data_IF_971661203158
#
_entry.id   IF_971661203158
#
_cell.length_a   1.000
_cell.length_b   1.000
_cell.length_c   1.000
_cell.angle_alpha   90.00
_cell.angle_beta   90.00
_cell.angle_gamma   90.00
#
_symmetry.space_group_name_H-M   'P 1'
#
loop_
_entity.id
_entity.type
_entity.pdbx_description
1 polymer ?
#
# COMPACT_ATOMS: atom_id res chain seq x y z
N UNK A 1 -22.34 20.76 24.93
CA UNK A 1 -21.75 19.86 24.57
C UNK A 1 -21.40 19.40 23.26
N UNK A 2 -20.87 18.68 23.18
CA UNK A 2 -20.58 17.97 21.58
C UNK A 2 -21.68 16.79 21.67
N UNK A 3 -22.96 17.07 21.50
CA UNK A 3 -24.03 16.24 21.10
C UNK A 3 -23.38 14.86 19.55
N UNK A 4 -23.59 13.84 19.65
CA UNK A 4 -23.79 12.90 18.95
C UNK A 4 -22.11 12.75 18.60
N UNK A 5 -21.40 13.78 18.91
CA UNK A 5 -19.76 13.13 18.71
C UNK A 5 -18.66 11.72 19.32
N UNK A 6 -19.53 10.74 18.81
CA UNK A 6 -18.92 9.13 19.37
C UNK A 6 -17.51 9.02 18.41
N UNK A 7 -16.54 8.62 19.66
CA UNK A 7 -15.39 8.67 18.87
C UNK A 7 -13.81 9.19 19.27
N UNK A 8 -12.94 8.67 19.09
CA UNK A 8 -11.97 9.39 19.03
C UNK A 8 -11.50 10.29 17.71
N UNK A 9 -11.14 11.38 17.72
CA UNK A 9 -10.62 12.49 16.30
C UNK A 9 -9.28 12.76 16.02
N UNK A 10 -8.44 11.44 16.86
CA UNK A 10 -7.16 10.97 16.48
C UNK A 10 -6.35 12.15 15.97
N UNK A 11 -6.11 13.42 16.43
CA UNK A 11 -5.82 14.55 15.83
C UNK A 11 -5.49 14.62 14.68
N UNK A 12 -6.40 14.33 13.73
CA UNK A 12 -7.14 14.57 12.40
C UNK A 12 -8.50 14.74 11.61
N UNK A 13 -8.18 15.37 10.53
CA UNK A 13 -9.48 15.73 10.09
C UNK A 13 -10.37 14.86 9.65
N UNK A 14 -11.78 14.57 9.11
CA UNK A 14 -12.36 13.83 8.72
C UNK A 14 -11.93 12.80 7.53
N UNK A 15 -11.66 13.03 6.55
CA UNK A 15 -11.05 12.93 5.27
C UNK A 15 -10.16 11.70 5.35
N UNK A 16 -9.16 12.45 6.28
CA UNK A 16 -7.65 11.81 6.60
C UNK A 16 -7.73 10.86 7.47
N UNK A 17 -8.90 11.17 8.71
CA UNK A 17 -9.43 10.20 9.39
C UNK A 17 -9.74 8.93 8.78
N UNK A 18 -10.78 8.66 8.06
CA UNK A 18 -11.34 7.36 7.06
C UNK A 18 -10.23 7.39 5.94
N UNK A 19 -9.21 7.85 5.24
CA UNK A 19 -8.25 7.26 4.76
C UNK A 19 -7.37 6.18 5.86
N UNK A 20 -6.92 6.57 6.79
CA UNK A 20 -6.10 6.16 7.75
C UNK A 20 -6.82 4.97 7.92
N UNK A 21 -7.97 4.79 8.42
CA UNK A 21 -8.53 3.26 8.79
C UNK A 21 -9.04 2.37 7.82
N UNK A 22 -9.36 2.86 6.32
CA UNK A 22 -9.70 2.00 5.00
C UNK A 22 -7.48 1.66 5.21
N UNK A 23 -6.92 2.04 5.37
CA UNK A 23 -5.17 1.68 4.87
C UNK A 23 -5.53 0.71 6.31
N UNK A 24 -5.56 0.94 7.45
CA UNK A 24 -5.11 0.01 8.55
C UNK A 24 -6.07 -1.47 8.66
N UNK A 25 -7.61 -1.24 8.04
CA UNK A 25 -8.50 -2.31 7.78
C UNK A 25 -7.77 -3.25 6.34
N UNK A 26 -7.89 -2.79 5.68
CA UNK A 26 -6.35 -3.26 4.34
C UNK A 26 -5.83 -4.32 4.78
N UNK A 27 -4.44 -3.34 5.90
CA UNK A 27 -3.87 -4.20 5.82
C UNK A 27 -3.79 -5.23 6.92
N UNK A 28 -5.02 -5.33 8.06
CA UNK A 28 -5.23 -5.94 8.88
C UNK A 28 -6.02 -7.27 8.24
N UNK A 29 -6.44 -7.18 6.97
CA UNK A 29 -6.75 -8.38 6.38
C UNK A 29 -6.14 -9.16 5.68
N UNK A 30 -5.12 -8.34 5.23
CA UNK A 30 -4.37 -9.08 4.54
C UNK A 30 -3.19 -10.18 5.63
N UNK A 31 -2.74 -9.31 6.65
CA UNK A 31 -1.59 -9.56 7.49
C UNK A 31 -2.21 -10.28 8.72
N UNK A 32 -3.42 -10.87 9.11
CA UNK A 32 -4.06 -10.70 9.81
C UNK A 32 -3.57 -10.26 11.37
N UNK A 33 -2.37 -9.71 11.46
CA UNK A 33 -1.96 -8.97 12.35
C UNK A 33 -1.48 -7.54 12.06
N UNK A 34 -1.65 -6.50 13.30
CA UNK A 34 -1.04 -5.11 12.70
C UNK A 34 -0.41 -4.90 14.46
N UNK A 35 0.84 -3.94 14.11
CA UNK A 35 1.15 -3.44 15.14
C UNK A 35 0.65 -1.72 15.33
N UNK A 36 -0.34 -1.08 15.87
CA UNK A 36 -0.52 -0.18 15.81
C UNK A 36 -0.43 0.97 17.70
N UNK A 37 -1.09 2.22 17.57
CA UNK A 37 -1.37 2.48 19.05
C UNK A 37 -2.59 2.89 19.91
N UNK A 38 -2.84 2.16 20.73
CA UNK A 38 -3.89 1.52 21.74
C UNK A 38 -5.15 2.42 21.27
N UNK A 39 -5.27 3.75 20.85
CA UNK A 39 -6.19 4.48 21.06
C UNK A 39 -6.69 4.16 19.05
N UNK A 40 -5.75 4.15 18.62
CA UNK A 40 -6.16 3.74 16.88
C UNK A 40 -6.86 2.31 16.74
N UNK A 41 -5.99 0.93 17.55
CA UNK A 41 -6.70 -0.19 17.53
C UNK A 41 -8.09 -0.23 18.55
N UNK A 42 -8.17 0.46 18.46
CA UNK A 42 -9.53 0.47 19.68
C UNK A 42 -11.05 1.46 18.70
N UNK A 43 -10.33 2.05 17.89
CA UNK A 43 -11.41 2.86 16.68
C UNK A 43 -11.55 1.92 15.73
N UNK A 44 -10.38 1.43 15.54
CA UNK A 44 -10.30 0.09 14.49
C UNK A 44 -11.39 -0.88 14.33
N UNK A 45 -12.00 -1.54 15.87
CA UNK A 45 -12.66 -2.20 15.78
C UNK A 45 -14.12 -1.80 15.26
N UNK A 46 -14.47 -0.66 14.75
CA UNK A 46 -15.55 0.04 14.98
C UNK A 46 -15.71 -0.04 13.48
N UNK A 47 -14.29 -0.55 12.41
CA UNK A 47 -14.64 -0.34 11.05
C UNK A 47 -14.84 -1.86 10.40
N UNK A 48 -13.64 -2.80 11.20
CA UNK A 48 -13.36 -4.09 11.06
C UNK A 48 -13.97 -5.13 11.13
N UNK A 49 -14.66 -4.76 12.49
CA UNK A 49 -15.76 -5.92 12.74
C UNK A 49 -16.90 -5.74 12.11
N UNK A 50 -17.79 -5.04 11.55
CA UNK A 50 -19.01 -5.07 10.12
C UNK A 50 -18.02 -5.45 9.09
N UNK A 51 -17.28 -4.83 8.89
CA UNK A 51 -16.24 -5.82 7.42
C UNK A 51 -16.83 -7.27 7.58
N UNK A 52 -16.11 -7.99 8.39
CA UNK A 52 -16.29 -9.18 8.64
C UNK A 52 -17.50 -10.02 8.83
N UNK A 53 -18.59 -8.77 9.10
CA UNK A 53 -19.78 -9.82 9.36
C UNK A 53 -20.31 -9.32 7.85
N UNK A 54 -20.24 -8.56 6.91
CA UNK A 54 -20.55 -8.74 5.75
C UNK A 54 -19.83 -9.59 4.97
N UNK A 55 -18.65 -10.24 5.50
CA UNK A 55 -17.82 -11.64 4.74
C UNK A 55 -18.87 -12.48 5.02
N UNK A 56 -18.79 -12.57 5.77
CA UNK A 56 -19.68 -13.90 5.98
C UNK A 56 -21.41 -14.27 5.10
N UNK A 57 -21.53 -13.23 4.83
CA UNK A 57 -23.17 -13.55 3.57
C UNK A 57 -22.38 -13.19 2.16
N UNK A 58 -21.45 -14.45 1.49
CA UNK A 58 -20.91 -14.07 0.18
C UNK A 58 -22.56 -13.42 -0.77
N UNK A 59 -22.43 -12.08 -1.18
CA UNK A 59 -23.22 -11.60 -2.40
C UNK A 59 -22.69 -10.42 -3.14
N UNK A 60 -22.92 -10.22 -4.25
CA UNK A 60 -22.27 -9.00 -5.20
C UNK A 60 -22.46 -7.86 -3.98
N UNK A 61 -24.20 -7.55 -3.46
CA UNK A 61 -24.17 -6.31 -2.81
C UNK A 61 -23.33 -6.11 -1.63
N UNK A 62 -23.09 -7.17 -1.09
CA UNK A 62 -21.69 -7.33 -0.03
C UNK A 62 -20.49 -6.89 0.00
N UNK A 63 -19.96 -7.47 -1.62
CA UNK A 63 -18.73 -7.33 -2.37
C UNK A 63 -18.34 -5.99 -2.47
N UNK A 64 -19.95 -4.92 -3.11
CA UNK A 64 -19.29 -4.19 -3.82
C UNK A 64 -19.50 -2.92 -2.34
N UNK A 65 -20.32 -3.34 -1.37
CA UNK A 65 -20.50 -2.57 -0.31
C UNK A 65 -18.96 -2.52 0.93
N UNK A 66 -18.06 -3.76 0.80
CA UNK A 66 -16.96 -3.79 1.29
C UNK A 66 -15.86 -3.16 0.08
N UNK A 67 -15.60 -3.27 -0.97
CA UNK A 67 -15.39 -2.40 -1.93
C UNK A 67 -15.12 -1.16 -1.82
N UNK A 68 -16.11 -0.44 -1.43
CA UNK A 68 -16.25 1.11 -1.62
C UNK A 68 -15.88 1.44 -0.01
N UNK A 69 -15.74 0.65 0.71
CA UNK A 69 -14.72 0.91 2.04
C UNK A 69 -13.68 0.85 1.78
N UNK A 70 -12.79 -0.44 1.82
CA UNK A 70 -11.48 -0.85 1.67
C UNK A 70 -10.89 -0.24 0.25
N UNK A 71 -11.30 -0.22 -0.68
CA UNK A 71 -10.47 0.26 -2.20
C UNK A 71 -9.89 -0.60 -2.18
N UNK A 72 -9.97 -2.09 -1.93
CA UNK A 72 -8.94 -2.56 -1.86
C UNK A 72 -9.25 -4.11 -2.31
N UNK A 73 -8.82 -4.55 -3.61
CA UNK A 73 -9.42 -6.04 -4.18
C UNK A 73 -9.02 -7.23 -3.44
N UNK A 74 -7.47 -7.47 -3.45
CA UNK A 74 -7.29 -8.64 -2.81
C UNK A 74 -7.07 -8.49 -1.50
N UNK A 75 -7.74 -7.10 -0.10
CA UNK A 75 -8.43 -7.80 0.61
C UNK A 75 -9.89 -8.02 0.88
N UNK A 76 -10.79 -7.75 0.17
CA UNK A 76 -12.01 -7.74 -0.64
C UNK A 76 -11.82 -9.49 -0.67
N UNK A 77 -11.38 -9.88 -1.76
CA UNK A 77 -11.09 -11.09 -1.88
C UNK A 77 -11.08 -12.20 -0.96
N UNK A 78 -9.87 -11.83 0.10
CA UNK A 78 -9.65 -12.98 1.35
C UNK A 78 -10.60 -12.77 2.30
N UNK A 79 -11.48 -11.28 2.37
CA UNK A 79 -12.59 -10.91 3.35
C UNK A 79 -13.62 -12.81 3.00
N UNK A 80 -14.00 -12.37 1.93
CA UNK A 80 -15.06 -13.36 1.37
C UNK A 80 -14.75 -14.72 1.03
N UNK A 81 -13.44 -15.07 0.55
CA UNK A 81 -12.93 -16.43 0.66
C UNK A 81 -12.30 -17.29 1.71
N UNK A 82 -11.57 -16.55 2.71
CA UNK A 82 -11.14 -17.09 3.43
C UNK A 82 -12.07 -16.73 4.82
N UNK A 83 -12.02 -15.27 5.21
CA UNK A 83 -12.18 -15.08 6.86
C UNK A 83 -13.67 -15.28 6.77
N UNK A 84 -14.20 -14.98 6.11
CA UNK A 84 -15.84 -14.69 6.08
C UNK A 84 -16.16 -16.77 6.68
N UNK A 85 -16.04 -17.69 5.66
CA UNK A 85 -16.33 -18.95 6.64
C UNK A 85 -15.57 -19.42 7.61
N UNK A 86 -14.54 -18.44 7.80
CA UNK A 86 -14.02 -18.99 9.30
C UNK A 86 -14.67 -18.31 10.62
N UNK A 87 -15.12 -17.26 10.25
CA UNK A 87 -15.68 -16.85 11.35
C UNK A 87 -17.22 -17.02 11.27
N UNK A 88 -18.09 -18.00 10.54
CA UNK A 88 -19.36 -18.55 10.62
C UNK A 88 -19.70 -18.80 12.15
N UNK A 89 -19.29 -19.27 12.74
CA UNK A 89 -19.56 -19.91 14.09
C UNK A 89 -19.55 -18.76 14.96
N UNK A 90 -19.21 -17.87 14.87
CA UNK A 90 -18.56 -16.95 16.36
C UNK A 90 -19.83 -15.62 15.91
N UNK A 91 -20.52 -15.39 16.88
CA UNK A 91 -21.71 -14.08 16.62
C UNK A 91 -20.82 -12.91 16.65
N UNK A 92 -19.83 -12.63 17.45
CA UNK A 92 -19.33 -11.54 17.02
C UNK A 92 -17.64 -11.11 17.52
N UNK A 93 -17.14 -10.47 17.35
CA UNK A 93 -15.66 -9.73 18.50
C UNK A 93 -14.52 -10.88 17.84
N UNK A 94 -14.29 -10.34 16.54
CA UNK A 94 -13.38 -11.41 15.54
C UNK A 94 -11.82 -10.78 15.66
N UNK A 95 -11.92 -9.73 16.34
CA UNK A 95 -10.57 -9.05 16.63
C UNK A 95 -10.09 -8.95 18.10
N UNK A 96 -8.90 -9.06 18.38
CA UNK A 96 -8.16 -9.10 20.07
C UNK A 96 -7.28 -8.26 19.59
N UNK A 97 -7.12 -7.47 20.56
CA UNK A 97 -5.86 -6.33 20.95
C UNK A 97 -5.53 -6.74 22.27
N UNK A 98 -3.81 -6.74 21.90
CA UNK A 98 -2.92 -7.34 23.27
C UNK A 98 -2.24 -5.69 23.44
N UNK A 99 -1.98 -5.36 24.60
CA UNK A 99 -0.96 -4.44 25.03
C UNK A 99 0.09 -4.85 24.94
N UNK A 100 1.28 -3.90 24.17
CA UNK A 100 2.63 -4.22 24.04
C UNK A 100 3.40 -3.17 24.56
N UNK A 101 4.76 -3.08 25.01
CA UNK A 101 5.37 -1.84 25.65
C UNK A 101 5.36 -0.58 25.03
N UNK A 102 5.50 0.80 25.63
CA UNK A 102 5.56 1.66 25.42
C UNK A 102 6.53 2.13 24.00
N UNK A 103 5.84 2.58 22.87
CA UNK A 103 7.29 3.05 21.84
C UNK A 103 8.29 3.90 22.38
N UNK A 104 9.73 3.43 21.98
CA UNK A 104 10.63 4.23 22.70
C UNK A 104 10.78 5.90 21.87
N UNK A 105 10.94 6.59 22.64
CA UNK A 105 10.91 8.04 21.99
C UNK A 105 9.43 9.20 22.62
N UNK A 106 8.33 8.30 21.93
CA UNK A 106 7.47 9.57 22.84
C UNK A 106 6.68 8.81 23.66
N UNK A 107 6.83 7.46 24.27
CA UNK A 107 6.19 6.41 25.28
C UNK A 107 4.75 6.50 25.06
N UNK A 108 4.39 6.31 23.85
CA UNK A 108 3.27 6.07 23.17
C UNK A 108 2.47 4.63 23.26
N UNK A 109 1.46 4.36 23.83
CA UNK A 109 0.60 3.07 24.44
C UNK A 109 0.75 2.36 23.14
N UNK A 110 1.32 1.31 22.84
CA UNK A 110 1.53 0.58 21.74
C UNK A 110 0.27 -0.88 21.80
N UNK A 111 -0.11 -1.48 20.78
CA UNK A 111 -1.11 -2.18 21.10
C UNK A 111 -1.43 -3.36 19.68
N UNK A 112 -0.82 -4.61 19.77
CA UNK A 112 -1.41 -5.73 18.44
C UNK A 112 -2.54 -6.02 18.74
N UNK A 113 -2.89 -5.81 17.24
CA UNK A 113 -4.40 -5.88 17.26
C UNK A 113 -4.25 -7.15 15.56
N UNK A 114 -4.93 -8.03 16.22
CA UNK A 114 -4.76 -9.32 15.19
C UNK A 114 -6.39 -9.75 15.17
N UNK A 115 -6.61 -10.99 14.10
CA UNK A 115 -7.71 -11.35 14.14
C UNK A 115 -7.46 -12.77 14.92
N UNK A 116 -8.45 -13.03 15.51
CA UNK A 116 -9.33 -14.93 16.23
C UNK A 116 -8.96 -16.02 15.36
N UNK A 117 -8.37 -17.17 15.72
CA UNK A 117 -9.12 -18.00 15.49
C UNK A 117 -7.85 -18.76 14.21
N UNK A 118 -6.63 -17.83 14.35
CA UNK A 118 -5.52 -18.40 14.08
C UNK A 118 -5.37 -19.46 13.28
N UNK A 119 -5.59 -20.21 11.95
CA UNK A 119 -4.67 -21.75 12.09
C UNK A 119 -3.20 -21.95 13.07
N UNK A 120 -3.41 -22.80 13.82
CA UNK A 120 -1.99 -22.66 14.67
C UNK A 120 -1.18 -22.69 12.94
N UNK A 121 0.35 -22.06 13.26
CA UNK A 121 1.01 -22.45 12.58
C UNK A 121 1.60 -23.72 12.52
N UNK A 122 1.89 -24.59 11.42
CA UNK A 122 2.95 -25.86 11.46
C UNK A 122 4.01 -25.21 11.91
N UNK A 123 4.28 -25.91 13.32
CA UNK A 123 5.24 -25.86 14.31
C UNK A 123 7.09 -25.97 14.10
N UNK A 124 6.44 -26.62 12.48
CA UNK A 124 7.95 -26.06 11.94
C UNK A 124 8.64 -24.72 11.38
N UNK A 125 7.58 -23.95 10.78
CA UNK A 125 8.25 -22.61 10.59
C UNK A 125 8.14 -21.31 11.61
N UNK A 126 7.67 -22.13 12.84
CA UNK A 126 8.28 -21.70 14.42
C UNK A 126 9.37 -21.90 14.66
N UNK A 127 9.82 -22.95 14.75
CA UNK A 127 11.23 -23.50 15.13
C UNK A 127 12.40 -22.87 13.88
N UNK A 128 12.19 -22.21 12.97
CA UNK A 128 12.99 -21.98 11.88
C UNK A 128 13.13 -20.34 12.17
N UNK A 129 12.33 -19.46 12.60
CA UNK A 129 12.21 -17.93 12.62
C UNK A 129 12.49 -18.13 14.59
N UNK A 130 12.51 -18.98 15.08
CA UNK A 130 13.18 -18.96 16.46
C UNK A 130 14.50 -19.27 16.53
N UNK A 131 15.09 -19.61 15.71
CA UNK A 131 16.43 -20.42 15.63
C UNK A 131 17.19 -19.26 14.95
N UNK A 132 16.52 -18.18 13.30
CA UNK A 132 16.75 -17.38 13.10
C UNK A 132 17.02 -15.84 14.13
N UNK A 133 16.06 -15.89 15.16
CA UNK A 133 16.31 -14.97 16.45
C UNK A 133 17.27 -15.03 17.65
N UNK A 134 17.42 -16.18 17.82
CA UNK A 134 18.43 -16.79 18.97
C UNK A 134 19.79 -16.70 18.02
N UNK A 135 20.16 -16.33 17.50
CA UNK A 135 21.80 -16.18 16.82
C UNK A 135 22.09 -14.66 16.74
N UNK A 136 20.80 -13.84 16.75
CA UNK A 136 21.18 -12.08 16.86
C UNK A 136 21.37 -11.65 18.50
N UNK A 137 21.34 -12.26 19.19
CA UNK A 137 21.67 -11.51 20.74
C UNK A 137 22.64 -12.51 22.03
N UNK A 138 23.90 -12.18 21.69
CA UNK A 138 24.57 -12.03 23.29
C UNK A 138 25.02 -10.57 23.28
N UNK A 139 25.05 -10.19 24.72
CA UNK A 139 25.56 -8.73 25.23
C UNK A 139 26.88 -8.97 25.14
N UNK A 140 27.48 -7.15 24.47
CA UNK A 140 28.49 -6.69 25.50
C UNK A 140 28.48 -5.05 26.25
N UNK A 141 28.18 -4.39 26.90
CA UNK A 141 28.30 -3.00 27.40
C UNK A 141 29.83 -2.89 28.00
N UNK A 142 29.99 -1.74 27.42
CA UNK A 142 31.09 -0.60 27.95
C UNK A 142 32.39 -1.13 27.01
N UNK A 143 32.80 0.85 26.86
CA UNK A 143 34.15 1.11 26.46
C UNK A 143 34.98 0.72 25.08
N UNK A 144 35.11 1.95 24.22
CA UNK A 144 35.72 2.59 22.90
C UNK A 144 37.31 2.80 23.63
N UNK A 145 38.47 2.04 22.80
CA UNK A 145 39.17 2.77 22.47
C UNK A 145 39.51 2.77 20.82
N UNK A 146 39.88 3.93 19.95
CA UNK A 146 39.60 3.86 18.84
C UNK A 146 41.23 3.12 18.44
N UNK A 147 41.41 2.12 17.32
CA UNK A 147 42.46 2.05 16.56
C UNK A 147 42.25 2.15 15.26
N UNK A 148 42.79 2.50 14.52
CA UNK A 148 43.17 3.22 12.80
C UNK A 148 43.49 1.84 12.06
N UNK A 149 42.83 1.17 11.08
CA UNK A 149 42.93 0.20 10.21
C UNK A 149 43.20 1.04 8.73
N UNK A 150 43.76 0.87 8.04
CA UNK A 150 44.41 1.09 6.83
C UNK A 150 43.81 0.48 5.90
N UNK A 151 42.79 1.19 4.67
CA UNK A 151 41.88 0.62 3.60
C UNK A 151 43.16 0.64 2.49
N UNK A 152 43.31 -0.72 1.93
CA UNK A 152 44.17 -0.85 1.10
C UNK A 152 43.72 0.11 -0.65
N UNK A 153 44.96 0.09 -1.69
CA UNK A 153 44.01 1.26 -2.70
C UNK A 153 43.09 0.06 -3.77
N UNK A 154 43.47 -1.35 -3.80
CA UNK A 154 42.40 -1.48 -4.79
C UNK A 154 40.86 -1.56 -4.06
N UNK A 155 40.83 -1.71 -3.40
CA UNK A 155 39.06 -1.37 -3.27
C UNK A 155 38.37 -0.13 -3.54
N UNK A 156 39.52 1.36 -3.62
CA UNK A 156 38.71 1.94 -4.03
C UNK A 156 39.14 2.80 -5.89
N UNK A 157 40.23 1.86 -6.59
CA UNK A 157 39.93 1.58 -7.50
C UNK A 157 38.33 0.51 -7.97
N UNK A 158 38.12 -0.04 -7.90
CA UNK A 158 37.07 -1.34 -8.09
C UNK A 158 35.59 -0.15 -7.77
N UNK A 159 35.87 0.86 -6.65
CA UNK A 159 34.55 1.32 -6.17
C UNK A 159 34.46 2.76 -7.53
N UNK A 160 35.51 2.81 -7.78
CA UNK A 160 35.90 3.91 -9.34
C UNK A 160 35.00 3.50 -10.09
N UNK A 161 35.55 2.19 -11.12
CA UNK A 161 35.16 1.82 -12.04
C UNK A 161 33.57 1.29 -11.71
N UNK A 162 33.26 0.49 -11.41
CA UNK A 162 32.03 1.09 -10.66
C UNK A 162 30.98 2.22 -10.89
N UNK A 163 31.56 2.85 -10.48
CA UNK A 163 31.01 4.27 -10.58
C UNK A 163 30.42 5.02 -11.89
N UNK A 164 32.08 4.72 -12.91
CA UNK A 164 31.83 5.11 -14.25
C UNK A 164 30.95 3.88 -15.14
N UNK A 165 30.79 3.51 -15.06
CA UNK A 165 29.91 2.05 -15.74
C UNK A 165 28.56 2.47 -15.41
N UNK A 166 27.95 2.87 -14.47
CA UNK A 166 26.94 3.05 -13.92
C UNK A 166 26.29 4.78 -14.16
N UNK A 167 27.45 5.52 -14.50
CA UNK A 167 27.35 6.79 -15.18
C UNK A 167 27.02 6.33 -17.17
N UNK A 168 27.82 5.66 -17.15
CA UNK A 168 27.78 5.59 -19.10
C UNK A 168 25.94 4.81 -19.25
N UNK A 169 26.01 3.72 -18.07
CA UNK A 169 25.02 2.97 -18.57
C UNK A 169 23.21 3.81 -18.06
N UNK A 170 23.64 5.15 -17.45
CA UNK A 170 22.42 6.18 -17.13
C UNK A 170 22.50 7.17 -18.40
N UNK A 171 23.55 7.27 -19.00
CA UNK A 171 23.32 8.50 -20.25
C UNK A 171 23.39 7.18 -21.22
N UNK A 172 23.27 5.79 -21.84
CA UNK A 172 22.68 5.53 -22.54
C UNK A 172 21.36 5.41 -22.70
N UNK A 173 21.01 4.85 -21.52
CA UNK A 173 19.42 4.92 -21.35
C UNK A 173 19.01 6.30 -21.52
N UNK A 174 19.28 7.44 -21.12
CA UNK A 174 18.78 8.52 -21.50
C UNK A 174 18.77 8.66 -23.08
N UNK A 175 19.99 8.92 -23.46
CA UNK A 175 19.85 9.06 -25.01
C UNK A 175 18.22 8.08 -25.98
N UNK A 176 18.55 6.87 -25.43
CA UNK A 176 17.54 6.41 -25.83
C UNK A 176 16.09 5.96 -25.57
N UNK A 177 15.57 7.15 -24.56
CA UNK A 177 14.80 7.67 -24.42
C UNK A 177 14.54 8.67 -24.99
N UNK A 178 15.11 9.83 -25.27
CA UNK A 178 15.20 10.72 -26.11
C UNK A 178 15.16 10.25 -27.66
N UNK A 179 15.83 9.15 -28.30
CA UNK A 179 15.60 9.03 -29.47
C UNK A 179 14.07 8.76 -29.71
N UNK A 180 13.52 7.76 -28.50
CA UNK A 180 12.20 7.31 -28.84
C UNK A 180 11.02 8.35 -28.90
N UNK A 181 11.32 9.75 -27.88
CA UNK A 181 10.45 10.49 -27.31
C UNK A 181 10.60 11.63 -29.33
N UNK A 182 11.79 11.73 -29.78
CA UNK A 182 11.86 11.78 -31.30
C UNK A 182 11.14 11.54 -32.14
N UNK A 183 10.37 9.84 -31.77
CA UNK A 183 9.50 9.30 -33.00
C UNK A 183 8.20 9.09 -32.76
N UNK A 184 8.22 9.77 -31.78
CA UNK A 184 6.52 9.98 -31.73
C UNK A 184 6.28 11.49 -31.60
N UNK A 185 7.20 12.19 -31.80
CA UNK A 185 6.88 13.95 -31.79
C UNK A 185 6.64 14.45 -33.08
N UNK A 186 6.04 13.40 -34.06
CA UNK A 186 5.87 14.18 -35.49
C UNK A 186 4.28 13.50 -35.80
N UNK A 187 3.67 13.63 -35.90
CA UNK A 187 2.89 14.88 -36.64
C UNK A 187 2.04 15.61 -36.00
N UNK A 188 2.09 16.36 -35.06
CA UNK A 188 0.70 17.49 -34.85
C UNK A 188 0.37 18.33 -36.50
N UNK A 189 1.08 18.66 -37.26
CA UNK A 189 0.68 19.27 -38.03
C UNK A 189 -0.36 18.97 -39.34
N UNK A 190 0.48 17.75 -39.74
CA UNK A 190 -0.36 17.30 -40.70
C UNK A 190 -1.82 16.67 -40.26
N UNK A 191 -1.77 16.49 -39.03
CA UNK A 191 -3.54 15.90 -38.40
C UNK A 191 -4.34 17.43 -38.41
N UNK A 192 -3.66 18.41 -38.76
CA UNK A 192 -4.18 19.64 -38.28
C UNK A 192 -4.74 20.00 -39.53
N UNK A 193 -4.19 19.93 -40.63
CA UNK A 193 -4.26 19.98 -41.78
C UNK A 193 -5.23 19.15 -42.63
N UNK A 194 -5.15 17.84 -42.29
CA UNK A 194 -6.08 16.74 -42.94
C UNK A 194 -7.61 17.11 -42.14
N UNK A 195 -7.49 17.59 -40.90
CA UNK A 195 -9.02 18.33 -40.08
C UNK A 195 -9.84 19.42 -40.59
N UNK A 196 -8.92 20.08 -41.36
CA UNK A 196 -9.30 21.96 -42.08
C UNK A 196 -9.39 21.15 -43.13
N UNK A 197 -8.67 20.44 -44.14
CA UNK A 197 -9.38 19.94 -45.76
C UNK A 197 -10.08 19.36 -45.28
N UNK A 198 -10.83 18.32 -44.64
CA UNK A 198 -11.72 17.81 -44.25
C UNK A 198 -13.16 18.73 -44.11
N UNK A 199 -12.99 19.32 -43.33
CA UNK A 199 -14.21 20.97 -42.95
C UNK A 199 -14.19 21.90 -43.87
N UNK A 200 -13.25 21.49 -44.52
CA UNK A 200 -13.56 22.08 -46.26
C UNK A 200 -14.27 21.92 -47.15
N UNK A 201 -13.71 20.67 -47.32
CA UNK A 201 -14.49 19.35 -48.30
C UNK A 201 -15.84 18.92 -47.80
N UNK A 202 -16.31 19.23 -46.61
CA UNK A 202 -17.56 19.02 -45.85
C UNK A 202 -18.73 20.44 -45.90
N UNK A 203 -18.07 21.81 -45.90
CA UNK A 203 -18.56 22.91 -46.43
C UNK A 203 -18.91 23.08 -47.81
N UNK A 204 -17.97 22.68 -48.52
CA UNK A 204 -18.39 22.67 -50.09
C UNK A 204 -19.33 22.30 -50.30
N UNK A 205 -19.54 20.40 -49.98
CA UNK A 205 -20.86 19.05 -50.15
C UNK A 205 -22.01 19.86 -49.81
N UNK A 206 -21.90 20.95 -48.39
CA UNK A 206 -23.09 21.30 -48.33
C UNK A 206 -23.40 22.27 -48.71
N UNK A 207 -22.87 22.94 -49.22
CA UNK A 207 -22.71 24.62 -50.13
C UNK A 207 -23.30 24.02 -51.58
N UNK A 208 -22.77 23.33 -52.22
CA UNK A 208 -23.23 22.26 -53.52
C UNK A 208 -24.38 21.26 -53.15
N UNK A 209 -25.21 20.98 -52.22
CA UNK A 209 -26.39 20.41 -51.81
C UNK A 209 -27.46 21.51 -51.40
N UNK A 210 -26.79 22.49 -51.11
CA UNK A 210 -28.26 24.28 -50.66
C UNK A 210 -28.39 24.69 -52.02
N UNK A 211 -27.31 24.31 -52.87
CA UNK A 211 -27.49 25.25 -54.61
C UNK A 211 -28.11 24.24 -55.31
N UNK A 212 -28.33 23.07 -55.07
CA UNK A 212 -29.28 22.26 -56.14
C UNK A 212 -30.97 22.40 -56.16
N UNK A 213 -31.10 23.62 -56.74
CA UNK A 213 -32.61 23.20 -57.55
C UNK A 213 -32.58 23.08 -59.18
#
# INVERSE_FOLDING_TARGET
MRHQLSGRQLSRNAPHRAAMFRNMAASLLRHETIRTTVPKAKELRRVVEPLITLGKQDNDANRRRAFAQLRDVEAVIKLFEDLGPRFMARPGGYTRILRMNPRAGDAAPMALMQLLDQPALPEEDAAEAADAAAQGKAPSKRTSPKKRVVRTEEEKAARKARSQAKAEAKEKKKAESAGQKRVVAAPKKKAAAKKAALKKSIAKRKAAKAGGR
#
